data_IF_643808507650
#
_entry.id   IF_643808507650
#
_cell.length_a   1.000
_cell.length_b   1.000
_cell.length_c   1.000
_cell.angle_alpha   90.00
_cell.angle_beta   90.00
_cell.angle_gamma   90.00
#
_symmetry.space_group_name_H-M   'P 1'
#
loop_
_entity.id
_entity.type
_entity.pdbx_description
1 polymer ?
#
# COMPACT_ATOMS: atom_id res chain seq x y z
N UNK A 1 -10.85 4.23 -35.46
CA UNK A 1 -10.08 3.86 -34.66
C UNK A 1 -10.26 5.03 -33.68
N UNK A 2 -10.29 6.09 -33.40
CA UNK A 2 -10.64 6.99 -32.09
C UNK A 2 -12.02 6.75 -31.70
N UNK A 3 -13.08 6.23 -32.42
CA UNK A 3 -14.70 6.03 -32.34
C UNK A 3 -14.67 4.60 -31.48
N UNK A 4 -13.87 3.38 -31.73
CA UNK A 4 -13.69 2.37 -31.32
C UNK A 4 -13.27 2.26 -29.65
N UNK A 5 -12.65 3.11 -29.60
CA UNK A 5 -11.61 3.67 -28.40
C UNK A 5 -12.63 4.02 -27.60
N UNK A 6 -13.12 5.13 -27.96
CA UNK A 6 -14.26 5.89 -27.28
C UNK A 6 -15.48 4.95 -26.71
N UNK A 7 -16.08 4.04 -27.64
CA UNK A 7 -16.91 3.31 -27.17
C UNK A 7 -16.37 2.12 -26.40
N UNK A 8 -14.80 1.70 -26.50
CA UNK A 8 -14.61 0.63 -25.40
C UNK A 8 -14.31 1.83 -23.82
N UNK A 9 -14.08 2.67 -24.12
CA UNK A 9 -13.77 3.42 -22.55
C UNK A 9 -15.18 3.63 -21.57
N UNK A 10 -16.34 3.96 -23.14
CA UNK A 10 -17.35 3.88 -22.27
C UNK A 10 -17.57 2.56 -21.71
N UNK A 11 -17.85 1.25 -22.30
CA UNK A 11 -18.09 0.42 -21.49
C UNK A 11 -17.19 -0.31 -20.59
N UNK A 12 -16.15 0.07 -20.32
CA UNK A 12 -15.11 0.05 -18.99
C UNK A 12 -15.82 0.69 -18.25
N UNK A 13 -16.50 2.49 -18.51
CA UNK A 13 -16.83 3.26 -17.74
C UNK A 13 -18.16 2.61 -16.73
N UNK A 14 -18.83 2.13 -17.67
CA UNK A 14 -20.24 1.48 -17.31
C UNK A 14 -19.84 -0.21 -16.58
N UNK A 15 -18.98 -1.08 -17.10
CA UNK A 15 -18.66 -2.12 -16.05
C UNK A 15 -18.52 -1.73 -14.68
N UNK A 16 -17.53 -0.41 -14.85
CA UNK A 16 -16.67 0.36 -13.29
C UNK A 16 -17.76 0.59 -12.61
N UNK A 17 -18.62 0.97 -13.28
CA UNK A 17 -20.12 1.86 -12.19
C UNK A 17 -20.75 0.39 -11.81
N UNK A 18 -21.24 -0.27 -12.25
CA UNK A 18 -21.71 -1.85 -12.31
C UNK A 18 -20.70 -2.52 -10.91
N UNK A 19 -19.31 -2.88 -11.32
CA UNK A 19 -18.83 -3.14 -10.37
C UNK A 19 -18.67 -2.33 -8.83
N UNK A 20 -18.75 -1.27 -8.78
CA UNK A 20 -18.61 -0.41 -8.06
C UNK A 20 -19.32 -0.64 -6.29
N UNK A 21 -20.67 -1.37 -6.80
CA UNK A 21 -21.53 -1.07 -5.14
C UNK A 21 -20.21 -2.89 -4.43
N UNK A 22 -19.83 -3.75 -5.43
CA UNK A 22 -18.91 -5.03 -4.96
C UNK A 22 -18.21 -4.44 -4.54
N UNK A 23 -17.05 -4.02 -4.82
CA UNK A 23 -15.85 -3.28 -4.35
C UNK A 23 -16.09 -2.01 -2.89
N UNK A 24 -17.52 -1.58 -3.07
CA UNK A 24 -17.57 -1.08 -1.85
C UNK A 24 -17.58 -1.45 -0.68
N UNK A 25 -18.44 -2.35 -0.78
CA UNK A 25 -18.78 -3.40 0.24
C UNK A 25 -17.55 -4.54 0.24
N UNK A 26 -16.65 -4.95 -0.50
CA UNK A 26 -15.74 -5.08 0.02
C UNK A 26 -14.58 -4.61 0.37
N UNK A 27 -14.44 -3.39 0.09
CA UNK A 27 -13.57 -2.26 0.60
C UNK A 27 -14.24 -1.84 2.62
N UNK A 28 -15.69 -1.58 2.68
CA UNK A 28 -16.07 -1.86 3.81
C UNK A 28 -15.90 -2.97 4.53
N UNK A 29 -15.96 -4.11 4.04
CA UNK A 29 -15.50 -5.45 5.15
C UNK A 29 -14.42 -5.91 5.16
N UNK A 30 -13.53 -5.61 4.35
CA UNK A 30 -12.36 -5.92 4.51
C UNK A 30 -11.27 -5.02 4.67
N UNK A 31 -11.49 -3.58 4.09
CA UNK A 31 -10.71 -3.40 4.43
C UNK A 31 -10.73 -1.81 5.57
N UNK A 32 -11.96 -1.65 5.85
CA UNK A 32 -12.53 -0.34 6.73
C UNK A 32 -12.23 -1.05 8.22
N UNK A 33 -12.29 -2.50 8.53
CA UNK A 33 -11.65 -2.21 10.15
C UNK A 33 -9.84 -2.50 10.11
N UNK A 34 -9.41 -1.55 10.50
CA UNK A 34 -8.56 -1.61 10.95
C UNK A 34 -7.88 -2.36 12.17
N UNK A 35 -6.74 -2.79 11.76
CA UNK A 35 -6.14 -3.92 12.27
C UNK A 35 -5.60 -3.64 13.69
N UNK A 36 -5.97 -2.93 14.49
CA UNK A 36 -5.86 -2.29 15.29
C UNK A 36 -4.10 -1.79 15.92
N UNK A 37 -3.90 -1.27 16.88
CA UNK A 37 -2.36 -0.81 17.00
C UNK A 37 -1.48 -2.29 17.60
N UNK A 38 -1.45 -3.29 17.92
CA UNK A 38 -0.67 -3.94 18.01
C UNK A 38 -0.34 -5.13 17.00
N UNK A 39 -1.41 -5.64 16.21
CA UNK A 39 -1.05 -6.28 14.86
C UNK A 39 -0.78 -5.65 14.01
N UNK A 40 -1.06 -4.27 14.01
CA UNK A 40 -0.31 -3.15 12.59
C UNK A 40 1.39 -3.01 12.71
N UNK A 41 1.25 -2.97 13.96
CA UNK A 41 2.78 -2.85 14.51
C UNK A 41 3.71 -4.38 13.64
N UNK A 42 2.92 -5.40 13.98
CA UNK A 42 3.86 -6.60 13.70
C UNK A 42 3.84 -6.61 12.12
N UNK A 43 2.62 -6.09 11.38
CA UNK A 43 2.55 -6.08 10.02
C UNK A 43 3.64 -5.38 9.40
N UNK A 44 3.33 -3.73 10.16
CA UNK A 44 3.81 -2.46 9.36
C UNK A 44 5.61 -2.77 9.73
N UNK A 45 6.05 -3.34 10.58
CA UNK A 45 7.18 -3.76 10.73
C UNK A 45 7.65 -4.69 9.47
N UNK A 46 7.63 -5.60 9.44
CA UNK A 46 7.85 -6.67 7.89
C UNK A 46 7.42 -5.93 6.76
N UNK A 47 6.56 -5.31 6.71
CA UNK A 47 6.58 -4.37 5.21
C UNK A 47 7.56 -3.38 5.22
N UNK A 48 7.88 -2.54 6.27
CA UNK A 48 8.99 -1.86 6.38
C UNK A 48 10.27 -2.73 6.26
N UNK A 49 11.22 -3.27 6.37
CA UNK A 49 11.71 -4.14 6.20
C UNK A 49 12.02 -4.35 4.91
N UNK A 50 10.95 -5.13 4.17
CA UNK A 50 10.96 -5.53 3.06
C UNK A 50 10.94 -4.24 2.17
N UNK A 51 10.19 -3.37 2.19
CA UNK A 51 10.48 -1.89 1.34
C UNK A 51 11.48 -1.19 1.16
N UNK A 52 12.58 -1.33 2.82
CA UNK A 52 14.07 -0.98 2.52
C UNK A 52 14.94 -1.86 1.62
N UNK A 53 14.79 -3.58 2.03
CA UNK A 53 15.09 -4.92 1.36
C UNK A 53 15.68 -4.17 -0.34
N UNK A 54 13.93 -3.97 -0.70
CA UNK A 54 13.86 -4.00 -2.20
C UNK A 54 14.63 -2.25 -2.67
N UNK A 55 14.66 -1.69 -1.32
CA UNK A 55 15.03 0.01 -2.07
C UNK A 55 16.71 -0.02 -1.97
N UNK A 56 17.55 -0.60 -0.94
CA UNK A 56 18.99 -1.47 -0.77
C UNK A 56 19.06 -2.00 -2.41
N UNK A 57 18.27 -2.67 -2.74
CA UNK A 57 18.85 -3.73 -3.88
C UNK A 57 18.62 -2.92 -5.16
N UNK A 58 17.41 -1.93 -5.24
CA UNK A 58 17.54 -0.69 -6.38
C UNK A 58 18.55 0.29 -6.73
N UNK A 59 19.18 1.03 -4.95
CA UNK A 59 19.83 1.61 -5.39
C UNK A 59 21.38 1.08 -5.62
N UNK A 60 21.51 -0.35 -5.40
CA UNK A 60 22.53 -1.02 -5.46
C UNK A 60 23.90 -0.87 -4.93
N UNK A 61 23.33 -0.56 -3.12
CA UNK A 61 24.03 -0.36 -2.02
C UNK A 61 24.00 -1.37 -0.96
N UNK A 62 24.88 -1.24 -0.13
CA UNK A 62 25.29 -2.75 0.83
C UNK A 62 24.35 -2.38 1.97
N UNK A 63 23.36 -3.45 2.07
CA UNK A 63 22.43 -2.98 3.19
C UNK A 63 22.93 -2.95 4.86
N UNK A 64 24.64 -3.44 5.02
CA UNK A 64 25.16 -3.63 6.26
C UNK A 64 25.77 -2.44 6.54
N UNK A 65 26.02 -1.54 4.93
CA UNK A 65 27.37 -0.20 5.45
C UNK A 65 26.58 0.68 5.47
N UNK A 66 25.54 1.25 5.35
CA UNK A 66 24.72 2.14 5.47
C UNK A 66 23.72 2.32 6.55
N UNK A 67 23.45 0.90 7.14
CA UNK A 67 22.30 0.51 8.09
C UNK A 67 21.92 1.60 8.80
N UNK A 68 22.96 2.38 9.32
CA UNK A 68 23.10 3.94 10.23
C UNK A 68 21.91 5.11 9.40
N UNK A 69 22.22 5.27 8.29
CA UNK A 69 20.79 5.86 7.43
C UNK A 69 19.82 5.22 7.10
N UNK A 70 19.92 4.27 6.94
CA UNK A 70 18.60 3.10 6.70
C UNK A 70 17.87 3.50 7.70
N UNK A 71 18.32 3.00 9.21
CA UNK A 71 17.67 3.15 10.29
C UNK A 71 16.49 4.61 10.53
N UNK A 72 16.92 5.88 9.96
CA UNK A 72 16.15 7.19 10.25
C UNK A 72 14.98 6.85 9.17
N UNK A 73 15.00 6.21 7.70
CA UNK A 73 13.88 5.93 6.96
C UNK A 73 13.09 4.71 7.42
N UNK A 74 13.73 3.42 8.46
CA UNK A 74 12.98 2.45 8.83
C UNK A 74 11.73 3.20 9.53
N UNK A 75 12.58 4.17 10.99
CA UNK A 75 11.37 4.92 11.68
C UNK A 75 10.07 5.30 10.85
N UNK A 76 10.45 6.31 10.01
CA UNK A 76 9.70 7.24 9.19
C UNK A 76 8.91 6.43 8.32
N UNK A 77 9.09 4.92 7.94
CA UNK A 77 8.21 4.13 7.03
C UNK A 77 7.86 3.34 7.49
N UNK A 78 7.87 3.10 9.01
CA UNK A 78 7.45 2.10 10.11
C UNK A 78 5.98 2.89 11.06
N UNK A 79 6.77 4.02 11.43
CA UNK A 79 5.63 4.76 11.61
C UNK A 79 4.17 5.43 10.84
N UNK A 80 4.55 5.70 9.83
CA UNK A 80 3.50 6.14 8.93
C UNK A 80 3.01 5.03 8.29
N UNK A 81 3.35 4.03 7.76
CA UNK A 81 2.96 2.20 7.67
C UNK A 81 1.93 1.56 9.01
N UNK A 82 2.36 1.97 9.70
CA UNK A 82 1.84 1.55 10.95
C UNK A 82 0.59 2.05 11.44
N UNK A 83 0.57 3.42 11.38
CA UNK A 83 -0.72 4.51 11.63
C UNK A 83 -1.72 4.25 10.85
N UNK A 84 -1.15 4.00 9.07
CA UNK A 84 -2.38 4.12 8.15
C UNK A 84 -3.06 2.32 8.14
N UNK A 85 -2.14 1.56 8.94
CA UNK A 85 -2.86 0.11 8.95
C UNK A 85 -3.77 -0.16 10.40
N UNK A 86 -3.13 0.45 11.22
CA UNK A 86 -3.78 0.33 12.67
C UNK A 86 -5.18 1.29 12.45
N UNK A 87 -5.52 2.71 11.45
CA UNK A 87 -6.50 3.03 11.77
C UNK A 87 -6.37 4.02 12.55
N UNK A 88 -5.59 5.03 13.03
CA UNK A 88 -5.80 6.38 13.91
C UNK A 88 -6.59 7.18 13.22
N UNK A 89 -7.38 7.28 12.42
CA UNK A 89 -8.00 8.20 12.07
C UNK A 89 -9.77 8.59 12.46
#
# INVERSE_FOLDING_TARGET
MLSLMAVLLLLLGVAGVMVWPLASEFAATQLAPGLGMRDAAVVSFFLTVVTLVVFAFAAGDGLLGELQFMLAGFFSFFIVMWLLIAWIF
#
